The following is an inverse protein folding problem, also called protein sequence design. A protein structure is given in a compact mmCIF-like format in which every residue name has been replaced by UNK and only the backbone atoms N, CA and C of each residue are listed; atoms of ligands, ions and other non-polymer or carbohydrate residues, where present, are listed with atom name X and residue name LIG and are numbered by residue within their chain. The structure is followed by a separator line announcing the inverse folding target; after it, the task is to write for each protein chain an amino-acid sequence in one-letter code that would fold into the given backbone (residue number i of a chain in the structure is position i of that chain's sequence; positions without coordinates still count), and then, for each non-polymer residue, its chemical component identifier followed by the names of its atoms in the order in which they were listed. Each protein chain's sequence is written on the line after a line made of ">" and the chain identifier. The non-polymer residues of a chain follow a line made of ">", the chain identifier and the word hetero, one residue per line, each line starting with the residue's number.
data_IF_928344689777
#
_entry.id   IF_928344689777
#
_cell.length_a   1.000
_cell.length_b   1.000
_cell.length_c   1.000
_cell.angle_alpha   90.00
_cell.angle_beta   90.00
_cell.angle_gamma   90.00
#
_symmetry.space_group_name_H-M   'P 1'
#
loop_
_entity.id
_entity.type
_entity.pdbx_description
1 polymer ?
#
# COMPACT_ATOMS: atom_id res chain seq x y z
N UNK A 1 -14.84 26.23 -18.31
CA UNK A 1 -13.92 26.20 -19.16
C UNK A 1 -13.46 25.39 -20.24
N UNK A 2 -13.78 23.87 -20.60
CA UNK A 2 -13.86 23.59 -21.73
C UNK A 2 -14.75 24.12 -22.79
N UNK A 3 -16.04 24.83 -22.63
CA UNK A 3 -16.77 25.36 -23.23
C UNK A 3 -17.15 26.78 -23.25
N UNK A 4 -15.85 27.33 -22.87
CA UNK A 4 -15.65 28.92 -22.97
C UNK A 4 -14.35 29.53 -23.63
N UNK A 5 -15.08 30.31 -24.63
CA UNK A 5 -14.53 30.55 -25.97
C UNK A 5 -13.50 31.67 -25.70
N UNK A 6 -13.32 31.96 -24.53
CA UNK A 6 -12.24 32.85 -24.56
C UNK A 6 -10.89 31.87 -24.10
N UNK A 7 -11.14 31.21 -23.66
CA UNK A 7 -9.94 29.71 -23.11
C UNK A 7 -9.32 29.18 -24.42
N UNK A 8 -8.46 29.39 -24.56
CA UNK A 8 -7.56 28.80 -25.41
C UNK A 8 -6.54 27.89 -25.47
N UNK A 9 -6.93 26.24 -24.97
CA UNK A 9 -6.12 25.51 -24.70
C UNK A 9 -4.74 24.91 -25.36
N UNK A 10 -4.25 25.60 -26.69
CA UNK A 10 -2.90 25.81 -27.54
C UNK A 10 -2.34 26.70 -27.41
N UNK A 11 -3.16 27.76 -26.54
CA UNK A 11 -2.39 28.92 -26.53
C UNK A 11 -0.80 28.70 -25.39
N UNK A 12 0.48 29.54 -26.05
CA UNK A 12 1.60 29.09 -24.69
C UNK A 12 1.08 30.03 -23.70
N UNK A 13 1.52 29.34 -22.44
CA UNK A 13 1.16 30.18 -20.87
C UNK A 13 2.29 31.06 -21.17
N UNK A 14 1.76 32.55 -21.04
CA UNK A 14 2.56 33.76 -20.23
C UNK A 14 4.07 33.28 -19.99
N UNK A 15 4.91 34.09 -20.34
CA UNK A 15 6.34 33.86 -19.74
C UNK A 15 6.85 32.37 -19.67
N UNK A 16 6.05 31.19 -20.14
CA UNK A 16 6.73 30.01 -20.33
C UNK A 16 7.61 29.57 -21.58
N UNK A 17 7.97 28.43 -21.42
CA UNK A 17 9.65 28.15 -22.72
C UNK A 17 8.43 27.21 -23.73
N UNK A 18 7.24 27.54 -24.05
CA UNK A 18 6.37 27.16 -24.99
C UNK A 18 5.42 26.06 -24.66
N UNK A 19 5.23 25.66 -23.23
CA UNK A 19 4.31 25.14 -23.07
C UNK A 19 2.56 25.54 -22.72
N UNK A 20 1.62 24.66 -23.11
CA UNK A 20 0.26 25.02 -23.20
C UNK A 20 -0.30 24.34 -21.96
N UNK A 21 -1.86 25.04 -22.00
CA UNK A 21 -2.40 24.93 -21.01
C UNK A 21 -2.81 22.83 -21.16
N UNK A 22 -3.06 22.58 -22.57
CA UNK A 22 -3.90 21.27 -23.10
C UNK A 22 -2.28 20.39 -22.60
N UNK A 23 -0.80 21.06 -23.12
CA UNK A 23 0.45 20.04 -22.47
C UNK A 23 0.13 19.33 -20.86
N UNK A 24 -0.39 20.73 -20.29
CA UNK A 24 -0.08 20.28 -18.67
C UNK A 24 -0.68 19.34 -18.35
N UNK A 25 -2.75 19.59 -18.78
CA UNK A 25 -3.44 18.54 -18.38
C UNK A 25 -2.59 17.46 -18.97
N UNK A 26 -2.15 17.17 -19.85
CA UNK A 26 -1.89 15.93 -20.47
C UNK A 26 -0.67 15.07 -19.80
N UNK A 27 0.09 15.49 -19.27
CA UNK A 27 1.22 15.76 -18.21
C UNK A 27 0.81 14.90 -16.97
N UNK A 28 -0.32 16.09 -16.52
CA UNK A 28 -0.54 15.48 -15.34
C UNK A 28 -1.58 14.25 -15.54
N UNK A 29 -2.23 14.16 -16.80
CA UNK A 29 -3.27 13.12 -16.89
C UNK A 29 -2.12 11.51 -16.09
N UNK A 30 -1.13 11.72 -17.54
CA UNK A 30 -0.41 10.38 -17.82
C UNK A 30 0.08 10.21 -16.69
N UNK A 31 0.68 11.05 -15.73
CA UNK A 31 1.31 10.99 -14.79
C UNK A 31 0.73 10.03 -13.61
N UNK A 32 -0.80 10.92 -13.34
CA UNK A 32 -1.29 10.14 -12.63
C UNK A 32 -2.10 8.76 -13.24
N UNK A 33 -2.07 8.31 -14.37
CA UNK A 33 -2.55 7.42 -15.58
C UNK A 33 -1.08 6.41 -14.73
N UNK A 34 0.14 6.72 -14.62
CA UNK A 34 1.40 5.71 -14.60
C UNK A 34 0.62 5.39 -13.04
N UNK A 35 0.34 6.36 -11.92
CA UNK A 35 0.35 6.45 -10.71
C UNK A 35 -0.33 4.74 -10.75
N UNK A 36 -1.69 5.26 -11.19
CA UNK A 36 -2.79 4.08 -11.05
C UNK A 36 -2.41 2.94 -11.58
N UNK A 37 -1.45 2.97 -12.64
CA UNK A 37 -0.91 1.68 -13.03
C UNK A 37 -0.32 0.57 -12.28
N UNK A 38 0.60 1.65 -11.89
CA UNK A 38 1.62 1.00 -10.98
C UNK A 38 1.09 0.75 -9.39
N UNK A 39 -0.16 1.11 -8.84
CA UNK A 39 -0.75 0.20 -7.75
C UNK A 39 -1.52 -0.88 -8.23
N UNK A 40 -2.23 -0.64 -9.45
CA UNK A 40 -3.04 -2.28 -9.96
C UNK A 40 -2.32 -2.92 -9.93
N UNK A 41 -0.61 -3.04 -10.52
CA UNK A 41 0.47 -4.27 -10.53
C UNK A 41 0.59 -4.30 -9.23
N UNK A 42 1.12 -3.65 -8.23
CA UNK A 42 1.42 -4.19 -6.93
C UNK A 42 0.37 -4.71 -6.06
N UNK A 43 -0.72 -4.26 -6.08
CA UNK A 43 -1.71 -5.26 -5.52
C UNK A 43 -2.20 -6.33 -5.84
N UNK A 44 -2.20 -6.73 -7.30
CA UNK A 44 -1.98 -7.78 -7.54
C UNK A 44 -0.88 -8.99 -7.66
N UNK A 45 0.39 -8.17 -7.17
CA UNK A 45 0.96 -8.89 -6.97
C UNK A 45 1.14 -9.34 -4.93
N UNK A 46 0.44 -8.13 -4.51
CA UNK A 46 0.45 -8.48 -2.92
C UNK A 46 -0.55 -9.84 -2.87
N UNK A 47 -1.48 -9.72 -3.72
CA UNK A 47 -2.20 -10.80 -3.86
C UNK A 47 -2.03 -11.83 -3.95
N UNK A 48 -1.34 -12.32 -4.98
CA UNK A 48 -0.58 -13.22 -5.24
C UNK A 48 0.69 -13.89 -4.39
N UNK A 49 1.40 -12.77 -3.59
CA UNK A 49 2.05 -12.98 -2.55
C UNK A 49 1.78 -13.70 -1.58
N UNK A 50 0.25 -13.27 -1.24
CA UNK A 50 -0.57 -13.64 0.20
C UNK A 50 -0.34 -15.01 0.39
N UNK A 51 -0.62 -15.45 -0.49
CA UNK A 51 -0.80 -17.18 -0.94
C UNK A 51 0.50 -18.20 0.06
N UNK A 52 2.00 -17.03 -0.12
CA UNK A 52 2.91 -17.62 -0.03
C UNK A 52 3.34 -17.38 1.45
N UNK A 53 2.31 -16.70 2.22
CA UNK A 53 3.08 -16.15 3.72
C UNK A 53 3.02 -17.23 4.49
N UNK A 54 1.87 -18.54 4.50
CA UNK A 54 2.17 -19.52 5.48
C UNK A 54 3.78 -20.36 5.41
N UNK A 55 3.96 -20.66 4.19
CA UNK A 55 5.20 -21.49 3.89
C UNK A 55 6.46 -20.76 4.05
N UNK A 56 6.32 -19.40 4.08
CA UNK A 56 7.47 -18.26 4.22
C UNK A 56 7.23 -18.08 6.01
N UNK A 57 6.57 -17.94 6.46
CA UNK A 57 6.70 -18.16 7.82
C UNK A 57 7.44 -19.35 8.48
N UNK A 58 6.93 -20.72 7.69
CA UNK A 58 7.00 -22.20 7.94
C UNK A 58 8.84 -21.97 8.08
N UNK A 59 9.56 -21.57 7.26
CA UNK A 59 10.54 -21.63 6.51
C UNK A 59 11.35 -20.38 7.40
N UNK A 60 10.80 -19.68 8.18
CA UNK A 60 11.97 -18.91 8.34
C UNK A 60 11.29 -18.25 9.88
N UNK A 61 10.22 -19.39 10.50
CA UNK A 61 10.57 -19.40 12.06
C UNK A 61 11.40 -19.75 12.86
N UNK A 62 11.81 -19.08 13.85
CA UNK A 62 12.94 -18.88 14.67
C UNK A 62 12.89 -17.87 16.10
N UNK A 63 11.39 -17.94 16.62
CA UNK A 63 10.80 -17.63 17.77
C UNK A 63 10.42 -18.55 18.85
N UNK A 64 11.07 -19.80 19.05
CA UNK A 64 10.52 -20.67 19.84
C UNK A 64 10.40 -20.04 21.30
N UNK A 65 11.64 -19.45 21.78
CA UNK A 65 11.08 -18.72 23.06
C UNK A 65 10.81 -17.70 23.73
N UNK A 66 10.23 -17.29 24.51
CA UNK A 66 9.90 -15.88 25.03
C UNK A 66 10.45 -15.70 26.14
N UNK A 67 10.70 -14.98 27.15
CA UNK A 67 11.33 -14.35 28.36
C UNK A 67 12.35 -15.62 29.37
N UNK A 68 12.79 -16.65 28.21
CA UNK A 68 13.63 -17.69 28.67
C UNK A 68 12.83 -18.96 28.58
N UNK A 69 11.32 -18.90 28.12
CA UNK A 69 10.73 -19.76 28.45
C UNK A 69 10.39 -20.15 26.89
N UNK A 70 10.14 -22.14 26.94
CA UNK A 70 9.88 -22.73 25.70
C UNK A 70 8.46 -21.69 25.69
N UNK A 71 7.69 -22.07 24.53
CA UNK A 71 6.38 -21.21 24.13
C UNK A 71 5.66 -22.55 23.68
N UNK A 72 6.08 -23.17 23.12
CA UNK A 72 5.70 -24.56 22.30
C UNK A 72 5.20 -24.21 21.25
N UNK A 73 5.78 -23.06 20.50
CA UNK A 73 5.35 -22.69 19.01
C UNK A 73 6.54 -22.43 18.52
N UNK A 74 6.67 -22.90 16.85
CA UNK A 74 8.17 -22.45 16.28
C UNK A 74 7.94 -20.81 16.12
N UNK A 75 6.65 -20.14 15.79
CA UNK A 75 7.29 -18.92 15.54
C UNK A 75 6.51 -18.10 16.68
N UNK A 76 6.44 -17.46 18.30
CA UNK A 76 5.67 -17.44 18.81
C UNK A 76 5.54 -15.76 18.33
N UNK A 77 6.42 -15.00 18.10
CA UNK A 77 6.12 -13.88 17.47
C UNK A 77 5.05 -13.51 16.42
N UNK A 78 4.40 -15.00 15.95
CA UNK A 78 3.22 -14.60 15.29
C UNK A 78 2.34 -14.76 15.90
N UNK A 79 1.95 -15.04 17.07
CA UNK A 79 1.16 -15.27 17.82
C UNK A 79 0.76 -14.03 18.97
N UNK A 80 1.94 -13.16 19.40
CA UNK A 80 1.77 -11.92 19.79
C UNK A 80 1.40 -10.68 18.87
N UNK A 81 2.10 -10.81 17.54
CA UNK A 81 1.36 -9.87 16.55
C UNK A 81 -0.41 -10.21 16.54
N UNK A 82 -1.07 -11.45 16.17
CA UNK A 82 -2.21 -11.78 15.96
C UNK A 82 -2.89 -10.80 17.26
N UNK A 83 -2.51 -10.19 18.39
CA UNK A 83 -3.33 -9.55 19.37
C UNK A 83 -4.09 -8.51 18.76
N UNK A 84 -3.16 -7.38 18.06
CA UNK A 84 -3.59 -6.48 17.05
C UNK A 84 -4.52 -6.77 16.16
N UNK A 85 -6.14 -5.82 16.33
CA UNK A 85 -7.00 -5.68 15.13
C UNK A 85 -6.53 -5.80 13.55
N UNK A 86 -5.43 -4.94 13.07
CA UNK A 86 -5.05 -4.53 12.12
C UNK A 86 -4.14 -5.12 11.89
N UNK A 87 -3.61 -6.68 12.54
CA UNK A 87 -2.26 -7.55 12.01
C UNK A 87 -3.49 -9.03 11.26
N UNK A 88 -1.65 -9.31 10.76
CA UNK A 88 -2.15 -10.64 10.30
C UNK A 88 -2.58 -10.18 8.32
N UNK A 89 -3.45 -11.19 8.17
CA UNK A 89 -3.57 -11.80 6.29
C UNK A 89 -4.25 -10.00 5.76
N UNK A 90 -3.36 -9.74 4.69
CA UNK A 90 -4.39 -8.21 3.95
C UNK A 90 -5.42 -8.86 4.15
N UNK A 91 -6.40 -7.30 3.89
CA UNK A 91 -7.76 -7.91 3.10
C UNK A 91 -7.60 -7.42 1.28
N UNK A 92 -8.37 -8.16 0.93
CA UNK A 92 -8.77 -8.21 -0.39
C UNK A 92 -9.43 -6.96 -0.79
N UNK A 93 -8.73 -6.36 -1.42
CA UNK A 93 -9.40 -4.54 -2.55
C UNK A 93 -9.34 -4.74 -3.70
N UNK A 94 -10.62 -4.79 -4.67
CA UNK A 94 -10.46 -4.24 -5.88
C UNK A 94 -10.29 -3.07 -7.03
N UNK A 95 -10.02 -2.24 -6.07
CA UNK A 95 -9.50 -0.69 -6.31
C UNK A 95 -8.73 -0.28 -5.92
N UNK A 96 -8.21 0.91 -5.68
CA UNK A 96 -7.52 2.18 -5.21
C UNK A 96 -8.74 2.58 -4.33
N UNK A 97 -9.82 3.21 -4.85
CA UNK A 97 -10.61 3.46 -3.77
C UNK A 97 -11.30 2.95 -2.77
N UNK A 98 -11.20 1.58 -3.17
CA UNK A 98 -11.87 0.60 -1.91
C UNK A 98 -10.84 0.74 -0.76
N UNK A 99 -9.57 0.80 -1.48
CA UNK A 99 -7.81 0.49 -0.04
C UNK A 99 -8.35 2.41 0.63
N UNK A 100 -8.46 3.16 -0.24
CA UNK A 100 -8.39 4.04 0.29
C UNK A 100 -9.63 4.50 1.44
N UNK A 101 -10.88 3.95 0.96
CA UNK A 101 -12.07 3.73 1.81
C UNK A 101 -11.79 3.40 3.18
N UNK A 102 -11.01 2.04 2.72
CA UNK A 102 -10.78 1.31 4.13
C UNK A 102 -9.76 2.18 5.29
N UNK A 103 -8.93 2.79 4.25
CA UNK A 103 -7.75 3.70 5.39
C UNK A 103 -8.47 4.78 6.40
N UNK A 104 -9.16 5.30 5.08
CA UNK A 104 -9.99 6.12 6.36
C UNK A 104 -10.87 6.37 6.79
N UNK A 105 -11.76 5.59 6.71
CA UNK A 105 -12.47 4.54 8.22
C UNK A 105 -11.65 4.35 9.31
N UNK A 106 -10.58 3.20 8.82
CA UNK A 106 -9.90 2.90 9.88
C UNK A 106 -9.62 4.14 10.91
N UNK A 107 -8.81 5.25 10.14
CA UNK A 107 -8.67 6.40 10.92
C UNK A 107 -9.23 7.66 11.37
N UNK A 108 -10.40 7.55 11.01
CA UNK A 108 -11.77 8.33 11.06
C UNK A 108 -12.40 7.41 12.37
N UNK A 109 -11.85 6.24 13.06
CA UNK A 109 -12.77 5.72 14.11
C UNK A 109 -11.77 5.67 14.96
N UNK A 110 -10.27 5.83 14.63
CA UNK A 110 -8.95 6.10 15.49
C UNK A 110 -8.24 4.94 15.90
N UNK A 111 -8.94 3.74 15.00
CA UNK A 111 -8.07 2.59 14.93
C UNK A 111 -7.06 2.58 15.24
N UNK A 112 -6.66 2.86 13.77
CA UNK A 112 -4.99 3.28 13.52
C UNK A 112 -4.75 5.15 13.39
N UNK A 113 -3.73 5.53 13.51
CA UNK A 113 -3.32 6.96 13.49
C UNK A 113 -3.06 7.02 12.07
N UNK A 114 -2.80 6.63 11.03
CA UNK A 114 -2.02 6.76 10.08
C UNK A 114 -1.92 5.40 9.13
N UNK A 115 -1.55 5.03 8.13
CA UNK A 115 -1.54 4.13 7.13
C UNK A 115 -0.42 3.15 7.14
N UNK A 116 0.62 3.77 7.93
CA UNK A 116 2.06 3.21 8.41
C UNK A 116 1.75 2.22 9.69
N UNK A 117 0.56 2.19 10.26
CA UNK A 117 -0.09 1.72 11.87
C UNK A 117 -0.74 0.43 11.00
N UNK A 118 -0.81 -0.16 9.68
CA UNK A 118 -1.28 -1.36 9.35
C UNK A 118 -0.63 -2.60 9.53
N UNK A 119 -0.59 -3.42 10.32
CA UNK A 119 0.36 -4.36 10.80
C UNK A 119 -0.03 -5.82 9.90
N UNK A 120 -0.29 -5.66 8.69
CA UNK A 120 -0.13 -6.98 7.74
C UNK A 120 0.66 -7.50 7.37
N UNK A 121 0.72 -8.75 7.99
CA UNK A 121 2.14 -9.74 6.82
C UNK A 121 2.69 -9.41 5.52
N UNK A 122 2.04 -8.89 4.84
CA UNK A 122 2.32 -7.95 4.06
C UNK A 122 1.57 -6.57 3.41
N UNK A 123 2.51 -5.86 2.73
CA UNK A 123 1.34 -4.62 2.43
C UNK A 123 2.16 -3.95 1.19
N UNK A 124 1.64 -2.63 0.57
CA UNK A 124 2.23 -1.77 0.08
C UNK A 124 2.84 -0.95 1.01
N UNK A 125 4.14 -0.32 0.59
CA UNK A 125 5.00 0.30 1.33
C UNK A 125 4.34 1.97 0.96
N UNK A 126 3.73 2.68 2.29
CA UNK A 126 3.31 4.16 2.20
C UNK A 126 4.55 5.40 1.59
N UNK A 127 5.78 4.82 1.50
CA UNK A 127 7.10 5.89 1.84
C UNK A 127 7.49 5.75 0.09
N UNK A 128 7.38 3.98 -0.37
CA UNK A 128 8.74 3.12 -1.47
C UNK A 128 7.32 2.46 -2.06
N UNK A 129 7.75 2.48 -4.12
CA UNK A 129 6.81 1.75 -4.61
C UNK A 129 7.29 0.08 -4.67
N UNK A 130 7.26 -0.43 -3.68
CA UNK A 130 7.27 -1.65 -3.05
C UNK A 130 6.59 -2.27 -1.99
N UNK A 131 6.70 -3.39 -2.73
CA UNK A 131 5.55 -4.40 -1.12
C UNK A 131 7.01 -5.02 -0.04
N UNK A 132 6.08 -4.55 1.32
CA UNK A 132 6.74 -5.16 2.46
C UNK A 132 6.10 -6.44 2.93
N UNK A 133 7.43 -7.26 2.75
CA UNK A 133 7.18 -8.73 3.48
C UNK A 133 7.49 -8.53 4.86
N UNK A 134 6.24 -8.45 5.72
CA UNK A 134 6.58 -8.65 7.68
C UNK A 134 6.09 -9.93 8.28
N UNK A 135 5.71 -10.93 7.36
CA UNK A 135 5.21 -12.39 8.12
C UNK A 135 6.55 -12.78 8.91
N UNK A 136 7.58 -13.27 8.52
CA UNK A 136 9.43 -13.81 9.02
C UNK A 136 10.14 -13.43 10.23
N UNK A 137 10.32 -14.44 10.41
CA UNK A 137 11.05 -13.91 12.19
C UNK A 137 12.47 -13.56 11.24
N UNK A 138 13.20 -13.14 12.15
CA UNK A 138 14.30 -12.63 12.47
C UNK A 138 15.33 -14.31 12.45
N UNK A 139 16.83 -14.24 11.42
CA UNK A 139 17.52 -15.01 11.51
C UNK A 139 18.48 -15.13 12.55
#
# INVERSE_FOLDING_TARGET
>A
MLDDPAVNLYEPIPHGQGQTILREIQLVADHNAYHTGEFAILRQVMDRASMWLAPLLALSANSPFWLGEDTGYASFRTLMWSRWPTSGQPQHFSSLDEYNALLQALIATGSIEDATKIYWDIRLSERFNTIEFRVTDCC
#
